data_IF_207018602197
#
_entry.id   IF_207018602197
#
_cell.length_a   1.000
_cell.length_b   1.000
_cell.length_c   1.000
_cell.angle_alpha   90.00
_cell.angle_beta   90.00
_cell.angle_gamma   90.00
#
_symmetry.space_group_name_H-M   'P 1'
#
loop_
_entity.id
_entity.type
_entity.pdbx_description
1 polymer ?
#
# COMPACT_ATOMS: atom_id res chain seq x y z
N UNK A 1 19.63 -77.09 -39.49
CA UNK A 1 19.47 -76.41 -38.35
C UNK A 1 20.00 -74.93 -38.20
N UNK A 2 19.28 -73.88 -37.17
CA UNK A 2 19.17 -72.23 -37.68
C UNK A 2 18.44 -71.72 -38.18
N UNK A 3 17.31 -71.14 -37.75
CA UNK A 3 16.79 -70.61 -37.94
C UNK A 3 17.20 -68.45 -37.93
N UNK A 4 16.54 -67.85 -38.62
CA UNK A 4 16.31 -66.29 -38.45
C UNK A 4 15.51 -65.75 -39.29
N UNK A 5 14.09 -65.40 -38.49
CA UNK A 5 13.68 -64.41 -37.84
C UNK A 5 13.00 -63.52 -38.74
N UNK A 6 11.84 -62.95 -38.80
CA UNK A 6 11.61 -62.17 -39.82
C UNK A 6 10.98 -60.85 -38.71
N UNK A 7 11.66 -59.62 -39.06
CA UNK A 7 11.72 -58.69 -37.96
C UNK A 7 10.43 -57.74 -38.67
N UNK A 8 9.42 -57.74 -38.11
CA UNK A 8 8.22 -56.73 -38.23
C UNK A 8 9.14 -55.44 -37.28
N UNK A 9 8.98 -54.61 -38.78
CA UNK A 9 8.97 -53.28 -38.32
C UNK A 9 7.75 -52.47 -38.27
N UNK A 10 7.42 -52.69 -36.72
CA UNK A 10 6.18 -52.22 -36.24
C UNK A 10 6.77 -50.68 -36.22
N UNK A 11 6.17 -49.75 -37.10
CA UNK A 11 6.27 -47.96 -37.44
C UNK A 11 4.93 -48.19 -36.17
N UNK A 12 5.69 -47.22 -34.77
CA UNK A 12 4.60 -46.62 -33.82
C UNK A 12 5.12 -45.23 -34.54
N UNK A 13 3.75 -44.83 -35.25
CA UNK A 13 3.18 -43.69 -35.30
C UNK A 13 3.11 -42.77 -33.80
N UNK A 14 3.65 -42.40 -33.36
CA UNK A 14 3.38 -41.73 -31.93
C UNK A 14 2.98 -40.32 -32.06
N UNK A 15 1.84 -40.48 -32.07
CA UNK A 15 0.73 -38.95 -31.99
C UNK A 15 1.18 -38.00 -30.40
N UNK A 16 2.24 -37.56 -31.12
CA UNK A 16 2.04 -36.53 -29.81
C UNK A 16 1.44 -35.62 -29.48
N UNK A 17 0.24 -36.16 -28.41
CA UNK A 17 -1.01 -35.19 -28.34
C UNK A 17 -0.10 -34.46 -27.32
N UNK A 18 -0.05 -32.83 -28.28
CA UNK A 18 0.46 -31.67 -27.26
C UNK A 18 -0.33 -31.53 -26.65
N UNK A 19 -0.51 -31.79 -25.27
CA UNK A 19 -1.48 -31.08 -24.47
C UNK A 19 -1.50 -29.62 -24.57
N UNK A 20 -2.48 -29.31 -25.17
CA UNK A 20 -2.13 -27.38 -25.21
C UNK A 20 -2.65 -27.03 -23.90
N UNK A 21 -1.59 -26.12 -22.95
CA UNK A 21 -1.40 -26.01 -21.63
C UNK A 21 -2.85 -24.99 -22.42
N UNK A 22 -3.87 -25.21 -21.32
CA UNK A 22 -4.94 -24.52 -20.87
C UNK A 22 -4.71 -22.93 -20.78
N UNK A 23 -4.59 -21.73 -21.60
CA UNK A 23 -4.50 -20.80 -21.15
C UNK A 23 -5.47 -20.05 -20.46
N UNK A 24 -5.08 -19.22 -19.19
CA UNK A 24 -5.90 -19.26 -18.04
C UNK A 24 -6.68 -17.78 -19.07
N UNK A 25 -7.82 -17.22 -18.80
CA UNK A 25 -8.45 -15.82 -19.17
C UNK A 25 -9.09 -15.20 -18.03
N UNK A 26 -8.47 -13.46 -17.71
CA UNK A 26 -8.49 -13.20 -16.85
C UNK A 26 -9.21 -11.83 -17.54
N UNK A 27 -10.35 -11.07 -16.67
CA UNK A 27 -11.43 -10.35 -17.19
C UNK A 27 -11.38 -9.36 -15.54
N UNK A 28 -10.56 -8.30 -16.26
CA UNK A 28 -10.11 -7.11 -14.82
C UNK A 28 -11.31 -5.71 -15.14
N UNK A 29 -11.47 -5.70 -16.32
CA UNK A 29 -12.88 -4.75 -16.25
C UNK A 29 -11.82 -3.25 -16.35
N UNK A 30 -10.47 -3.30 -16.43
CA UNK A 30 -10.03 -2.25 -17.18
C UNK A 30 -10.12 -1.18 -18.01
N UNK A 31 -10.60 -1.85 -19.04
CA UNK A 31 -11.44 -0.94 -20.09
C UNK A 31 -12.34 0.07 -20.25
N UNK A 32 -13.28 -0.12 -19.03
CA UNK A 32 -14.42 0.57 -18.10
C UNK A 32 -15.90 -0.28 -19.09
N UNK A 33 -15.46 -1.19 -19.95
CA UNK A 33 -16.72 -2.08 -20.24
C UNK A 33 -16.68 -3.69 -19.17
N UNK A 34 -17.46 -4.81 -19.87
CA UNK A 34 -17.90 -5.70 -18.95
C UNK A 34 -17.25 -6.87 -20.25
N UNK A 35 -16.17 -6.46 -20.87
CA UNK A 35 -15.60 -6.98 -21.52
C UNK A 35 -16.74 -8.17 -22.67
N UNK A 36 -17.29 -8.00 -22.87
CA UNK A 36 -18.23 -9.37 -23.27
C UNK A 36 -19.22 -9.86 -22.38
N UNK A 37 -19.06 -9.60 -20.89
CA UNK A 37 -19.68 -10.24 -20.13
C UNK A 37 -21.19 -9.07 -20.08
N UNK A 38 -22.76 -10.31 -19.83
CA UNK A 38 -23.99 -9.35 -20.16
C UNK A 38 -24.45 -9.53 -18.69
N UNK A 39 -25.50 -8.96 -17.96
CA UNK A 39 -26.28 -8.69 -17.51
C UNK A 39 -27.96 -9.37 -17.54
N UNK A 40 -28.21 -9.99 -15.93
CA UNK A 40 -29.87 -10.08 -16.01
C UNK A 40 -30.26 -9.74 -15.08
N UNK A 41 -30.88 -8.67 -15.20
CA UNK A 41 -32.15 -7.66 -13.98
C UNK A 41 -33.32 -8.79 -13.78
N UNK A 42 -32.76 -10.02 -12.79
CA UNK A 42 -34.40 -10.73 -12.50
C UNK A 42 -35.82 -10.32 -11.54
N UNK A 43 -35.24 -9.35 -10.99
CA UNK A 43 -36.07 -8.39 -9.85
C UNK A 43 -36.75 -7.29 -10.41
N UNK A 44 -36.04 -7.12 -11.98
CA UNK A 44 -37.13 -6.29 -12.64
C UNK A 44 -37.13 -4.87 -12.33
N UNK A 45 -35.86 -3.91 -11.61
CA UNK A 45 -36.18 -2.29 -11.14
C UNK A 45 -35.19 -1.70 -11.67
N UNK A 46 -34.61 -2.29 -13.04
CA UNK A 46 -33.81 -1.97 -13.76
C UNK A 46 -32.25 -1.85 -13.10
N UNK A 47 -31.40 -2.04 -12.24
CA UNK A 47 -30.47 -1.92 -11.36
C UNK A 47 -29.85 -3.01 -11.67
N UNK A 48 -28.53 -3.41 -12.64
CA UNK A 48 -28.31 -4.21 -12.84
C UNK A 48 -26.30 -4.14 -12.16
N UNK A 49 -25.75 -4.73 -12.83
CA UNK A 49 -24.39 -5.06 -12.87
C UNK A 49 -23.91 -4.04 -13.72
N UNK A 50 -22.84 -3.39 -13.05
CA UNK A 50 -22.33 -2.19 -14.19
C UNK A 50 -21.17 -2.10 -14.00
N UNK A 51 -19.97 -1.67 -14.47
CA UNK A 51 -18.53 -1.17 -14.02
C UNK A 51 -18.36 0.20 -13.33
N UNK A 52 -17.09 -0.06 -12.55
CA UNK A 52 -17.03 1.10 -11.64
C UNK A 52 -16.51 2.19 -11.56
N UNK A 53 -15.95 2.53 -13.29
CA UNK A 53 -15.67 3.23 -14.14
C UNK A 53 -16.60 4.30 -14.48
N UNK A 54 -18.17 3.71 -14.89
CA UNK A 54 -18.85 4.25 -15.78
C UNK A 54 -20.10 5.05 -14.40
N UNK A 55 -20.02 4.95 -13.24
CA UNK A 55 -20.90 5.28 -12.35
C UNK A 55 -20.20 6.71 -11.48
N UNK A 56 -21.00 7.61 -11.49
CA UNK A 56 -19.88 8.91 -10.24
C UNK A 56 -19.87 8.65 -8.87
N UNK A 57 -18.85 8.38 -8.87
CA UNK A 57 -18.10 8.04 -7.55
C UNK A 57 -17.07 7.04 -7.50
N UNK A 58 -15.94 6.88 -7.94
CA UNK A 58 -14.60 6.26 -8.02
C UNK A 58 -14.64 5.10 -6.96
N UNK A 59 -14.66 4.19 -7.31
CA UNK A 59 -14.50 2.90 -6.22
C UNK A 59 -13.53 2.11 -6.22
N UNK A 60 -13.03 1.84 -5.48
CA UNK A 60 -11.06 1.28 -5.47
C UNK A 60 -11.46 -0.31 -6.35
N UNK A 61 -10.96 -0.95 -6.85
CA UNK A 61 -10.81 -1.91 -7.68
C UNK A 61 -9.53 -2.58 -7.04
N UNK A 62 -9.74 -3.78 -7.06
CA UNK A 62 -8.79 -4.82 -6.49
C UNK A 62 -7.46 -4.65 -7.33
N UNK A 63 -5.99 -4.62 -5.88
CA UNK A 63 -4.80 -3.86 -6.07
C UNK A 63 -4.29 -4.56 -7.82
N UNK A 64 -3.49 -3.78 -8.31
CA UNK A 64 -3.41 -3.89 -9.44
C UNK A 64 -4.14 -3.75 -10.85
N UNK A 65 -5.86 -3.07 -10.56
CA UNK A 65 -7.11 -2.68 -11.47
C UNK A 65 -6.81 -1.46 -11.66
N UNK A 66 -7.79 -1.35 -12.21
CA UNK A 66 -7.86 0.82 -12.76
C UNK A 66 -9.59 0.61 -12.70
N UNK A 67 -10.39 -0.64 -13.02
CA UNK A 67 -11.48 -0.67 -12.97
C UNK A 67 -12.18 -2.20 -12.28
N UNK A 68 -13.77 -2.30 -12.23
CA UNK A 68 -13.82 -3.85 -11.66
C UNK A 68 -15.49 -3.37 -11.62
N UNK A 69 -16.68 -4.50 -11.42
CA UNK A 69 -17.71 -4.57 -11.42
C UNK A 69 -18.58 -4.53 -10.29
N UNK A 70 -19.50 -4.06 -10.29
CA UNK A 70 -20.28 -3.71 -9.14
C UNK A 70 -21.74 -4.37 -9.10
N UNK A 71 -22.57 -4.33 -8.13
CA UNK A 71 -23.90 -4.44 -7.99
C UNK A 71 -24.86 -3.87 -6.58
N UNK A 72 -25.17 -3.51 -6.83
CA UNK A 72 -26.12 -2.66 -5.08
C UNK A 72 -27.09 -3.34 -4.46
N UNK A 73 -27.22 -3.82 -3.29
CA UNK A 73 -28.57 -3.74 -2.50
C UNK A 73 -28.88 -2.18 -2.03
N UNK A 74 -28.37 -1.11 -2.11
CA UNK A 74 -28.63 0.37 -1.54
C UNK A 74 -27.69 0.89 -2.43
N UNK A 75 -28.25 2.32 -3.03
CA UNK A 75 -28.14 3.44 -3.77
C UNK A 75 -28.25 4.61 -3.14
N UNK A 76 -27.26 5.66 -2.96
CA UNK A 76 -27.66 6.72 -2.27
C UNK A 76 -28.16 7.44 -3.06
N UNK A 77 -29.43 8.40 -2.37
CA UNK A 77 -30.48 9.06 -2.80
C UNK A 77 -31.40 8.48 -3.90
N UNK A 78 -31.52 7.07 -3.78
CA UNK A 78 -32.71 6.02 -4.44
C UNK A 78 -32.96 5.34 -2.90
N UNK A 79 -32.31 4.22 -2.15
CA UNK A 79 -32.65 3.76 -1.21
C UNK A 79 -31.97 2.44 -1.61
N UNK A 80 -33.09 1.44 -0.13
CA UNK A 80 -32.82 -0.08 -0.67
C UNK A 80 -33.25 -0.87 -1.68
N UNK A 81 -32.61 -1.68 -2.25
CA UNK A 81 -33.03 -2.81 -3.49
C UNK A 81 -33.37 -3.69 -3.11
N UNK A 82 -33.73 -4.94 -3.45
CA UNK A 82 -33.72 -6.39 -3.26
C UNK A 82 -33.07 -6.68 -4.31
N UNK A 83 -31.61 -7.00 -4.96
CA UNK A 83 -31.40 -7.44 -5.94
C UNK A 83 -31.69 -8.57 -6.59
N UNK A 84 -31.84 -9.41 -7.50
CA UNK A 84 -31.60 -10.36 -8.03
C UNK A 84 -31.06 -10.35 -9.39
N UNK A 85 -29.46 -9.84 -8.96
CA UNK A 85 -28.67 -9.40 -9.86
C UNK A 85 -27.74 -10.70 -10.90
N UNK A 86 -27.88 -11.15 -12.33
CA UNK A 86 -26.75 -11.64 -12.83
C UNK A 86 -25.58 -11.23 -13.28
N UNK A 87 -24.50 -11.30 -13.08
CA UNK A 87 -23.06 -11.15 -14.67
C UNK A 87 -22.81 -12.47 -14.47
N UNK A 88 -23.12 -12.08 -16.29
CA UNK A 88 -23.09 -14.01 -16.99
C UNK A 88 -21.92 -13.94 -18.39
N UNK A 89 -21.26 -14.76 -18.01
CA UNK A 89 -19.88 -14.85 -18.64
C UNK A 89 -20.29 -15.14 -20.65
N UNK A 90 -19.22 -14.73 -21.46
CA UNK A 90 -19.39 -15.18 -22.98
C UNK A 90 -19.43 -16.33 -22.70
N UNK A 91 -19.82 -16.56 -23.75
CA UNK A 91 -19.78 -18.72 -23.70
C UNK A 91 -18.24 -18.93 -24.31
N UNK A 92 -18.51 -20.33 -23.22
CA UNK A 92 -17.15 -20.59 -22.79
C UNK A 92 -16.96 -22.32 -23.15
N UNK A 93 -15.59 -23.03 -23.72
CA UNK A 93 -15.54 -24.43 -23.15
C UNK A 93 -15.41 -24.41 -21.43
N UNK A 94 -16.09 -24.53 -20.85
CA UNK A 94 -15.95 -24.49 -19.50
C UNK A 94 -14.60 -25.71 -19.03
N UNK A 95 -13.81 -24.91 -17.68
CA UNK A 95 -12.47 -26.00 -17.35
C UNK A 95 -13.31 -26.04 -16.16
N UNK A 96 -12.23 -26.33 -15.68
CA UNK A 96 -12.33 -27.95 -13.68
C UNK A 96 -12.71 -26.18 -12.73
N UNK A 97 -12.16 -25.31 -12.67
CA UNK A 97 -12.39 -24.01 -12.31
C UNK A 97 -12.39 -22.65 -12.51
N UNK A 98 -12.78 -22.15 -11.55
CA UNK A 98 -13.27 -20.48 -11.43
C UNK A 98 -12.80 -20.05 -10.73
N UNK A 99 -12.62 -18.87 -10.72
CA UNK A 99 -12.25 -17.91 -9.60
C UNK A 99 -12.40 -16.36 -10.05
N UNK A 100 -12.14 -15.85 -8.64
CA UNK A 100 -12.56 -14.63 -9.21
C UNK A 100 -12.37 -13.79 -7.24
N UNK A 101 -12.25 -12.17 -7.25
CA UNK A 101 -12.27 -11.66 -6.07
C UNK A 101 -13.48 -10.71 -6.20
N UNK A 102 -13.74 -10.74 -4.73
CA UNK A 102 -15.15 -9.73 -4.16
C UNK A 102 -14.55 -9.18 -3.48
N UNK A 103 -15.56 -7.97 -3.08
CA UNK A 103 -15.21 -7.31 -1.86
C UNK A 103 -16.89 -6.67 -1.54
N UNK A 104 -17.24 -5.99 0.25
CA UNK A 104 -18.15 -5.55 0.27
C UNK A 104 -17.59 -3.97 0.01
N UNK A 105 -18.24 -3.12 -0.72
CA UNK A 105 -17.94 -1.16 -0.75
C UNK A 105 -17.63 -0.71 0.58
N UNK A 106 -18.66 -0.86 1.42
CA UNK A 106 -18.92 -0.56 2.65
C UNK A 106 -18.60 -1.80 3.85
N UNK A 107 -17.55 -1.03 4.58
CA UNK A 107 -17.21 -2.44 5.44
C UNK A 107 -17.99 -2.45 6.31
N UNK A 108 -18.97 -1.73 6.91
CA UNK A 108 -19.81 -1.07 7.89
C UNK A 108 -21.36 -2.07 7.78
N UNK A 109 -21.56 -2.07 6.25
CA UNK A 109 -22.65 -2.48 5.54
C UNK A 109 -22.17 -3.64 5.04
N UNK A 110 -21.51 -4.55 5.61
CA UNK A 110 -20.64 -5.79 4.48
C UNK A 110 -21.06 -6.93 4.20
N UNK A 111 -22.29 -7.06 4.44
CA UNK A 111 -23.57 -8.31 4.73
C UNK A 111 -24.29 -8.70 2.97
N UNK A 112 -23.70 -8.45 2.11
CA UNK A 112 -24.07 -8.50 0.06
C UNK A 112 -23.97 -9.88 0.75
N UNK A 113 -24.68 -10.80 -0.43
CA UNK A 113 -25.01 -12.07 -0.25
C UNK A 113 -25.20 -12.34 -1.95
N UNK A 114 -24.60 -13.36 -2.32
CA UNK A 114 -24.46 -13.88 -3.49
C UNK A 114 -24.03 -14.99 -3.54
N UNK A 115 -23.84 -16.07 -5.26
CA UNK A 115 -23.60 -17.20 -5.59
C UNK A 115 -23.03 -17.00 -6.57
N UNK A 116 -22.02 -18.36 -7.20
CA UNK A 116 -21.68 -18.27 -8.47
C UNK A 116 -22.46 -19.60 -9.21
N UNK A 117 -23.12 -19.58 -10.49
CA UNK A 117 -24.20 -20.17 -10.79
C UNK A 117 -23.65 -20.57 -12.27
N UNK A 118 -24.01 -21.80 -12.42
CA UNK A 118 -23.27 -22.46 -13.95
C UNK A 118 -24.95 -23.10 -15.04
N UNK A 119 -24.62 -22.99 -16.40
CA UNK A 119 -25.60 -23.00 -17.14
C UNK A 119 -24.85 -23.78 -18.54
N UNK A 120 -25.27 -24.79 -18.76
CA UNK A 120 -25.42 -25.39 -20.00
C UNK A 120 -26.36 -25.48 -21.01
N UNK A 121 -27.44 -24.49 -20.67
CA UNK A 121 -28.35 -24.39 -21.74
C UNK A 121 -27.93 -22.64 -22.28
N UNK A 122 -29.11 -22.12 -21.80
CA UNK A 122 -28.86 -20.46 -22.58
C UNK A 122 -28.40 -19.48 -21.30
N UNK A 123 -28.62 -18.14 -21.66
CA UNK A 123 -27.83 -17.24 -20.81
C UNK A 123 -28.59 -15.96 -20.72
N UNK A 124 -29.44 -16.37 -20.89
CA UNK A 124 -30.62 -15.22 -20.93
C UNK A 124 -31.75 -15.34 -20.07
N UNK A 125 -32.25 -16.47 -19.29
CA UNK A 125 -33.00 -17.01 -18.50
C UNK A 125 -32.33 -16.93 -17.01
N UNK A 126 -32.57 -16.50 -15.92
CA UNK A 126 -32.55 -17.17 -14.72
C UNK A 126 -32.81 -18.30 -14.09
N UNK A 127 -33.53 -19.01 -15.12
CA UNK A 127 -33.66 -20.72 -14.84
C UNK A 127 -33.04 -21.65 -15.75
N UNK A 128 -32.29 -20.69 -16.27
CA UNK A 128 -31.04 -21.67 -17.06
C UNK A 128 -29.42 -22.23 -15.76
N UNK A 129 -29.64 -21.13 -14.87
CA UNK A 129 -28.39 -21.05 -14.12
C UNK A 129 -28.92 -21.79 -12.93
N UNK A 130 -28.23 -22.93 -12.33
CA UNK A 130 -27.62 -23.43 -11.28
C UNK A 130 -26.80 -23.24 -10.46
N UNK A 131 -27.52 -22.92 -9.00
CA UNK A 131 -26.22 -22.43 -7.89
C UNK A 131 -25.22 -23.47 -8.33
N UNK A 132 -24.16 -23.18 -7.40
CA UNK A 132 -23.25 -24.21 -7.11
C UNK A 132 -22.59 -24.03 -6.01
N UNK A 133 -22.62 -22.81 -5.60
CA UNK A 133 -21.91 -22.65 -4.22
C UNK A 133 -22.38 -21.30 -3.99
N UNK A 134 -23.03 -20.50 -2.41
CA UNK A 134 -23.32 -19.13 -2.30
C UNK A 134 -22.35 -18.58 -0.93
N UNK A 135 -21.90 -17.46 -1.08
CA UNK A 135 -21.92 -16.72 0.22
C UNK A 135 -22.45 -15.53 0.88
N UNK A 136 -22.00 -15.09 2.23
CA UNK A 136 -22.32 -13.71 2.25
C UNK A 136 -21.26 -13.29 3.32
N UNK A 137 -20.99 -11.69 2.10
CA UNK A 137 -19.72 -10.88 2.71
C UNK A 137 -19.97 -10.66 4.41
N UNK A 138 -18.75 -10.87 4.85
CA UNK A 138 -19.00 -10.45 6.25
C UNK A 138 -17.87 -9.41 6.79
N UNK A 139 -18.12 -8.45 7.37
CA UNK A 139 -17.57 -7.39 7.96
C UNK A 139 -15.69 -7.94 8.47
N UNK A 140 -14.94 -7.42 7.88
CA UNK A 140 -13.59 -8.12 8.22
C UNK A 140 -13.56 -7.82 9.58
N UNK A 141 -12.90 -8.80 10.17
CA UNK A 141 -13.03 -8.66 12.00
C UNK A 141 -11.35 -9.03 11.61
N UNK A 142 -11.05 -7.88 12.24
CA UNK A 142 -9.23 -7.89 12.45
C UNK A 142 -9.14 -9.73 13.39
N UNK A 143 -7.86 -10.23 13.15
CA UNK A 143 -7.65 -11.34 13.56
C UNK A 143 -7.23 -11.19 14.87
N UNK A 144 -8.01 -11.71 15.90
CA UNK A 144 -8.11 -11.72 17.37
C UNK A 144 -8.58 -11.50 18.35
N UNK A 145 -9.65 -11.86 19.00
CA UNK A 145 -10.02 -11.56 20.41
C UNK A 145 -9.22 -11.57 21.49
N UNK A 146 -8.63 -10.34 21.51
CA UNK A 146 -8.89 -10.28 23.08
C UNK A 146 -9.68 -9.24 23.99
N UNK A 147 -10.66 -9.97 24.63
CA UNK A 147 -11.35 -9.00 25.25
C UNK A 147 -10.81 -8.61 26.39
N UNK A 148 -10.54 -7.08 25.94
CA UNK A 148 -10.53 -6.05 27.27
C UNK A 148 -12.32 -5.69 27.85
N UNK A 149 -12.29 -6.59 28.66
CA UNK A 149 -13.52 -6.14 29.28
C UNK A 149 -13.95 -4.43 29.79
N UNK A 150 -14.23 -3.41 28.59
CA UNK A 150 -14.15 -2.15 28.88
C UNK A 150 -15.72 -2.06 29.26
N UNK A 151 -16.64 -1.36 30.66
CA UNK A 151 -17.85 -0.73 31.15
C UNK A 151 -17.70 -0.13 29.89
N UNK A 152 -19.25 -0.23 28.99
CA UNK A 152 -19.72 0.69 28.20
C UNK A 152 -20.23 2.31 29.16
N UNK A 153 -20.15 3.41 29.01
CA UNK A 153 -21.00 4.64 28.78
C UNK A 153 -21.50 4.81 27.54
N UNK A 154 -22.81 4.69 26.94
CA UNK A 154 -23.65 4.83 26.07
C UNK A 154 -23.76 6.41 25.44
N UNK A 155 -22.86 6.60 24.40
CA UNK A 155 -22.58 8.07 24.20
C UNK A 155 -23.09 7.75 23.22
N UNK A 156 -24.44 8.70 22.80
CA UNK A 156 -25.18 8.10 21.45
C UNK A 156 -24.12 9.00 20.08
N UNK A 157 -23.66 8.19 19.39
CA UNK A 157 -22.79 8.82 18.44
C UNK A 157 -23.38 9.99 17.44
N UNK A 158 -23.50 10.96 16.78
CA UNK A 158 -23.47 12.01 16.44
C UNK A 158 -23.47 11.74 14.68
N UNK A 159 -24.34 12.07 14.09
CA UNK A 159 -25.10 11.42 12.66
C UNK A 159 -23.76 11.81 11.25
N UNK A 160 -22.55 12.39 11.97
CA UNK A 160 -22.01 12.77 10.71
C UNK A 160 -20.23 11.78 11.51
N UNK A 161 -20.60 10.17 10.77
CA UNK A 161 -18.99 9.52 11.23
C UNK A 161 -18.10 9.91 10.01
N UNK A 162 -16.90 10.08 10.81
CA UNK A 162 -15.30 10.11 9.35
C UNK A 162 -15.33 9.17 8.73
N UNK A 163 -15.70 8.96 7.35
CA UNK A 163 -14.55 8.05 6.10
C UNK A 163 -15.56 6.58 5.53
N UNK A 164 -16.04 5.90 4.80
CA UNK A 164 -16.37 4.98 4.76
C UNK A 164 -14.99 4.56 3.69
N UNK A 165 -14.92 3.24 4.65
CA UNK A 165 -13.40 2.57 4.39
C UNK A 165 -14.05 1.61 3.63
N UNK A 166 -13.62 1.04 2.96
CA UNK A 166 -14.06 -0.38 1.67
C UNK A 166 -13.72 -1.64 2.82
N UNK A 167 -14.45 -2.72 2.41
CA UNK A 167 -13.75 -4.09 3.05
C UNK A 167 -12.84 -4.44 2.59
N UNK A 168 -12.47 -5.92 2.84
CA UNK A 168 -11.45 -6.57 2.15
C UNK A 168 -11.50 -7.65 0.90
N UNK A 169 -10.37 -7.36 0.05
CA UNK A 169 -11.12 -8.39 -1.03
C UNK A 169 -10.79 -9.75 -0.90
N UNK A 170 -11.47 -10.79 -1.43
CA UNK A 170 -11.63 -11.99 -0.87
C UNK A 170 -11.52 -12.94 -2.29
N UNK A 171 -10.78 -13.37 -2.28
CA UNK A 171 -10.45 -14.56 -3.65
C UNK A 171 -11.29 -15.85 -3.49
N UNK A 172 -12.45 -16.09 -4.78
CA UNK A 172 -13.17 -17.25 -4.47
C UNK A 172 -13.16 -17.65 -5.54
N UNK A 173 -12.56 -19.46 -5.01
CA UNK A 173 -12.34 -20.55 -5.77
C UNK A 173 -13.83 -21.52 -6.33
N UNK A 174 -14.42 -21.67 -7.12
CA UNK A 174 -15.16 -22.68 -7.58
C UNK A 174 -14.95 -23.81 -8.13
N UNK A 175 -15.42 -25.09 -7.36
CA UNK A 175 -15.27 -26.17 -8.50
C UNK A 175 -15.82 -26.18 -9.54
N UNK A 176 -15.80 -26.59 -10.85
CA UNK A 176 -16.45 -26.73 -12.10
C UNK A 176 -16.14 -28.30 -12.61
N UNK A 177 -15.37 -29.10 -12.20
CA UNK A 177 -14.61 -30.34 -12.75
C UNK A 177 -16.02 -31.47 -13.37
N UNK A 178 -17.71 -31.12 -12.52
CA UNK A 178 -18.42 -31.75 -13.59
C UNK A 178 -18.96 -31.03 -14.62
N UNK A 179 -18.93 -30.48 -15.30
CA UNK A 179 -18.30 -29.53 -16.10
C UNK A 179 -17.72 -28.88 -17.18
N UNK A 180 -16.53 -29.62 -17.09
CA UNK A 180 -15.42 -29.39 -17.53
C UNK A 180 -15.45 -29.92 -18.59
N UNK A 181 -14.88 -29.45 -19.88
CA UNK A 181 -14.99 -29.63 -21.38
C UNK A 181 -16.15 -29.36 -22.31
N UNK A 182 -17.45 -29.07 -21.16
CA UNK A 182 -18.95 -28.58 -21.75
C UNK A 182 -18.46 -27.19 -21.89
N UNK A 183 -19.73 -26.79 -23.53
CA UNK A 183 -19.74 -25.49 -23.56
C UNK A 183 -20.40 -24.96 -22.70
N UNK A 184 -20.52 -23.55 -22.54
CA UNK A 184 -21.50 -23.58 -21.55
C UNK A 184 -21.30 -22.10 -20.96
N UNK A 185 -21.98 -21.49 -20.01
CA UNK A 185 -21.68 -20.29 -19.16
C UNK A 185 -21.43 -20.22 -17.54
N UNK A 186 -20.78 -19.69 -17.22
CA UNK A 186 -20.94 -19.13 -15.69
C UNK A 186 -21.74 -17.79 -15.28
N UNK A 187 -22.25 -17.62 -14.12
CA UNK A 187 -22.61 -16.31 -13.49
C UNK A 187 -22.77 -16.27 -12.11
N UNK A 188 -22.32 -15.04 -11.37
CA UNK A 188 -21.90 -14.07 -10.67
C UNK A 188 -23.60 -13.48 -10.11
N UNK A 189 -24.49 -14.70 -9.19
CA UNK A 189 -25.56 -13.81 -8.61
C UNK A 189 -25.63 -13.03 -7.59
N UNK A 190 -25.76 -11.55 -7.05
CA UNK A 190 -26.16 -11.09 -6.16
C UNK A 190 -27.51 -10.91 -6.02
N UNK A 191 -27.86 -11.29 -4.84
CA UNK A 191 -29.50 -11.50 -4.47
C UNK A 191 -29.81 -11.88 -3.03
N UNK A 192 -31.07 -11.74 -2.84
CA UNK A 192 -31.33 -12.51 -0.94
C UNK A 192 -30.57 -11.52 0.10
N UNK A 193 -30.84 -10.17 -0.31
CA UNK A 193 -29.51 -9.35 0.77
C UNK A 193 -30.22 -8.16 0.02
N UNK A 194 -30.31 -7.04 1.61
CA UNK A 194 -31.45 -5.66 0.92
C UNK A 194 -30.81 -4.88 1.95
N UNK A 195 -30.34 -3.66 1.65
CA UNK A 195 -30.05 -2.16 2.87
C UNK A 195 -29.06 -2.87 3.48
N UNK A 196 -27.73 -2.97 2.20
CA UNK A 196 -25.96 -2.86 2.94
C UNK A 196 -25.58 -1.62 1.96
N UNK A 197 -24.73 -1.82 0.40
CA UNK A 197 -24.46 -0.97 0.17
C UNK A 197 -24.17 -1.55 -1.64
N UNK A 198 -23.05 -1.91 -1.57
CA UNK A 198 -22.56 -2.50 -3.29
C UNK A 198 -21.50 -3.48 -2.72
N UNK A 199 -21.52 -5.04 -3.76
CA UNK A 199 -20.62 -5.53 -3.54
C UNK A 199 -19.88 -5.47 -5.01
N UNK A 200 -18.61 -5.51 -4.68
CA UNK A 200 -17.69 -5.37 -6.46
C UNK A 200 -16.80 -7.06 -6.25
N UNK A 201 -16.90 -7.08 -8.01
CA UNK A 201 -16.25 -8.45 -8.12
C UNK A 201 -15.00 -7.45 -9.20
N UNK A 202 -13.95 -8.49 -9.40
CA UNK A 202 -12.61 -7.92 -10.07
C UNK A 202 -11.92 -9.21 -9.96
N UNK A 203 -10.82 -9.56 -11.25
CA UNK A 203 -10.18 -10.07 -11.36
C UNK A 203 -10.76 -11.45 -11.76
N UNK A 204 -11.86 -11.66 -12.46
CA UNK A 204 -12.52 -13.28 -12.61
C UNK A 204 -11.65 -14.06 -13.94
N UNK A 205 -11.48 -15.36 -13.47
CA UNK A 205 -10.20 -15.85 -14.39
C UNK A 205 -11.09 -17.61 -14.66
N UNK A 206 -10.94 -18.29 -15.66
CA UNK A 206 -11.28 -19.15 -16.21
C UNK A 206 -9.79 -20.37 -16.44
N UNK A 207 -10.07 -21.02 -15.99
CA UNK A 207 -8.85 -22.01 -16.04
C UNK A 207 -8.56 -22.62 -14.31
N UNK A 208 -7.30 -22.94 -14.81
CA UNK A 208 -5.92 -23.49 -13.67
C UNK A 208 -5.84 -21.88 -13.33
N UNK A 209 -6.54 -22.13 -11.15
CA UNK A 209 -6.10 -20.50 -10.91
C UNK A 209 -4.85 -20.32 -10.92
N UNK A 210 -4.32 -19.32 -11.45
CA UNK A 210 -2.90 -18.03 -10.83
C UNK A 210 -3.31 -18.45 -9.65
N UNK A 211 -2.43 -19.14 -8.87
CA UNK A 211 -1.70 -18.77 -7.72
C UNK A 211 -1.87 -17.40 -7.93
N UNK A 212 -2.44 -16.24 -7.80
CA UNK A 212 -2.26 -15.20 -7.53
C UNK A 212 -2.34 -15.22 -6.10
N UNK A 213 -1.49 -15.74 -5.34
CA UNK A 213 -1.53 -15.13 -3.52
C UNK A 213 -1.47 -13.39 -3.85
N UNK A 214 -2.89 -13.20 -3.51
CA UNK A 214 -3.04 -11.67 -2.35
C UNK A 214 -2.16 -11.66 -1.45
N UNK A 215 -0.95 -11.26 -1.71
CA UNK A 215 0.12 -10.92 -0.96
C UNK A 215 -0.29 -9.98 -0.40
N UNK A 216 -1.32 -8.96 -0.42
CA UNK A 216 -1.92 -7.54 -0.43
C UNK A 216 -0.47 -6.70 -0.82
N UNK A 217 -0.57 -5.50 -1.06
CA UNK A 217 0.84 -4.53 -1.27
C UNK A 217 2.03 -5.24 -0.93
N UNK A 218 2.73 -5.32 -2.30
CA UNK A 218 4.23 -5.97 -1.36
C UNK A 218 5.05 -4.77 -1.25
N UNK A 219 5.93 -5.31 -0.36
CA UNK A 219 6.85 -4.18 0.05
C UNK A 219 7.94 -4.12 -1.02
N UNK A 220 8.87 -3.32 -1.63
CA UNK A 220 9.56 -3.19 -2.64
C UNK A 220 11.02 -4.12 -1.95
N UNK A 221 11.52 -5.16 -2.04
CA UNK A 221 12.66 -5.85 -1.63
C UNK A 221 14.11 -5.37 -2.49
N UNK A 222 14.98 -4.76 -1.92
CA UNK A 222 15.94 -4.71 -2.51
C UNK A 222 16.81 -5.91 -3.20
N UNK A 223 17.37 -6.43 -4.41
CA UNK A 223 17.90 -7.60 -4.06
C UNK A 223 19.31 -7.84 -3.58
N UNK A 224 19.58 -8.85 -3.09
CA UNK A 224 20.68 -9.06 -2.23
C UNK A 224 21.94 -9.22 -2.59
N UNK A 225 22.22 -8.72 -3.71
CA UNK A 225 23.49 -8.75 -4.11
C UNK A 225 23.66 -7.16 -4.37
N UNK A 226 22.99 -5.98 -4.29
CA UNK A 226 22.55 -5.22 -4.67
C UNK A 226 23.17 -3.66 -3.88
N UNK A 227 24.23 -3.02 -4.12
CA UNK A 227 24.97 -2.60 -3.20
C UNK A 227 24.03 -1.19 -3.20
N UNK A 228 24.36 -0.95 -2.03
CA UNK A 228 23.92 0.27 -1.21
C UNK A 228 24.98 1.37 -0.66
N UNK A 229 24.76 1.98 -1.48
CA UNK A 229 25.90 3.60 -1.22
C UNK A 229 24.84 4.62 -0.46
N UNK A 230 25.21 5.08 0.14
CA UNK A 230 25.05 6.51 1.46
C UNK A 230 24.71 7.74 0.66
N UNK A 231 23.40 8.58 0.78
CA UNK A 231 23.27 9.65 0.26
C UNK A 231 22.88 10.62 1.71
N UNK A 232 22.78 11.58 1.42
CA UNK A 232 22.14 12.92 1.77
C UNK A 232 21.78 13.89 1.67
N UNK A 233 20.11 13.48 1.67
CA UNK A 233 18.92 14.41 0.88
C UNK A 233 19.16 15.97 1.68
N UNK A 234 19.03 16.76 1.19
CA UNK A 234 19.04 18.52 1.36
C UNK A 234 17.53 18.45 0.70
N UNK A 235 16.63 19.23 1.37
CA UNK A 235 15.38 19.49 0.68
C UNK A 235 15.07 21.12 1.64
N UNK A 236 13.63 21.46 1.27
CA UNK A 236 13.12 22.91 1.95
C UNK A 236 11.84 21.86 2.57
N UNK A 237 11.87 22.20 4.17
CA UNK A 237 10.27 21.32 4.55
C UNK A 237 9.09 22.30 4.58
N UNK A 238 8.31 22.15 4.48
CA UNK A 238 6.75 22.50 4.75
C UNK A 238 6.73 23.88 5.94
N UNK A 239 7.63 24.50 6.39
CA UNK A 239 7.96 25.44 6.92
C UNK A 239 8.79 26.55 6.38
N UNK A 240 8.99 25.86 5.31
CA UNK A 240 10.33 26.66 4.69
C UNK A 240 11.39 26.72 5.37
N UNK A 241 12.17 25.75 6.08
CA UNK A 241 13.44 25.56 6.35
C UNK A 241 14.41 24.96 5.53
N UNK A 242 15.35 25.29 5.55
CA UNK A 242 16.30 23.90 4.84
C UNK A 242 16.65 22.61 5.59
N UNK A 243 16.36 21.30 5.23
CA UNK A 243 16.47 20.32 6.48
C UNK A 243 17.83 19.21 5.63
N UNK A 244 17.69 18.46 6.49
CA UNK A 244 18.25 17.40 5.83
C UNK A 244 18.02 15.82 6.35
N UNK A 245 18.61 14.75 5.65
CA UNK A 245 17.97 13.24 6.08
C UNK A 245 18.95 12.58 5.52
N UNK A 246 19.38 11.68 6.35
CA UNK A 246 20.26 10.35 5.21
C UNK A 246 19.14 9.46 4.74
N UNK A 247 19.31 9.18 3.54
CA UNK A 247 18.61 7.78 2.70
C UNK A 247 20.11 7.28 2.10
N UNK A 248 19.39 5.78 1.12
CA UNK A 248 20.38 5.05 0.92
C UNK A 248 19.78 4.79 -0.80
N UNK A 249 20.84 5.14 -1.52
CA UNK A 249 21.26 4.65 -3.05
C UNK A 249 21.24 3.23 -3.44
N UNK A 250 20.49 2.76 -3.89
CA UNK A 250 21.19 1.51 -4.89
C UNK A 250 20.07 1.57 -6.53
N UNK A 251 21.47 0.82 -7.25
CA UNK A 251 21.33 0.39 -8.76
C UNK A 251 21.37 -0.75 -8.84
N UNK A 252 20.31 -1.20 -9.56
CA UNK A 252 20.30 -2.65 -10.36
C UNK A 252 20.23 -2.64 -11.75
N UNK A 253 20.93 -2.46 -12.83
CA UNK A 253 20.75 -2.52 -14.15
C UNK A 253 20.50 -1.17 -14.48
N UNK A 254 18.48 -0.87 -14.85
CA UNK A 254 17.72 -0.14 -15.30
C UNK A 254 17.00 0.38 -13.85
N UNK A 255 17.15 -0.54 -12.97
CA UNK A 255 16.35 -0.62 -11.55
C UNK A 255 16.88 0.92 -10.68
N UNK A 256 16.44 1.76 -10.34
CA UNK A 256 17.29 2.55 -9.00
C UNK A 256 15.86 2.36 -7.83
N UNK A 257 16.87 1.91 -6.61
CA UNK A 257 16.11 2.23 -5.19
C UNK A 257 16.58 2.96 -4.09
N UNK A 258 15.29 3.88 -3.17
CA UNK A 258 15.62 5.01 -2.78
C UNK A 258 14.97 4.04 -1.20
N UNK A 259 15.95 4.26 -0.54
CA UNK A 259 15.37 3.95 1.11
C UNK A 259 15.49 5.18 2.13
N UNK A 260 14.66 5.49 3.13
CA UNK A 260 14.56 6.65 4.23
C UNK A 260 13.62 7.61 3.79
N UNK A 261 13.14 7.41 2.74
CA UNK A 261 12.11 8.39 2.07
C UNK A 261 11.14 8.58 2.98
N UNK A 262 10.96 8.09 4.18
CA UNK A 262 9.48 7.86 5.05
C UNK A 262 10.45 7.89 6.83
N UNK A 263 10.27 9.23 7.26
CA UNK A 263 10.59 9.12 8.63
C UNK A 263 9.70 7.66 9.68
N UNK A 264 8.46 7.34 9.43
CA UNK A 264 7.92 6.45 10.25
C UNK A 264 8.29 5.28 9.30
N UNK A 265 8.93 5.29 8.62
CA UNK A 265 9.11 3.82 7.76
C UNK A 265 10.50 4.12 7.00
N UNK A 266 11.62 4.30 7.78
CA UNK A 266 12.56 4.59 7.30
C UNK A 266 13.61 2.84 6.97
N UNK A 267 13.45 2.23 7.04
CA UNK A 267 13.23 0.95 6.06
C UNK A 267 13.32 0.48 5.09
N UNK A 268 11.97 1.20 4.81
CA UNK A 268 11.39 0.93 3.48
C UNK A 268 12.32 1.16 2.18
N UNK A 269 11.54 0.42 1.11
CA UNK A 269 12.43 0.54 0.13
C UNK A 269 11.35 1.56 -0.88
N UNK A 270 12.08 2.24 -2.50
CA UNK A 270 10.82 2.63 -3.11
C UNK A 270 11.97 2.47 -3.97
N UNK A 271 11.26 1.95 -5.81
CA UNK A 271 12.35 1.61 -6.72
C UNK A 271 11.75 2.50 -7.88
N UNK A 272 12.36 2.59 -8.63
CA UNK A 272 12.15 3.35 -9.61
C UNK A 272 12.89 2.78 -10.90
N UNK A 273 12.60 3.59 -12.19
CA UNK A 273 13.18 3.20 -13.58
C UNK A 273 14.10 4.19 -13.84
N UNK A 274 15.12 4.17 -14.15
CA UNK A 274 16.16 5.01 -14.59
C UNK A 274 15.99 4.97 -16.39
N UNK A 275 15.90 6.06 -16.96
CA UNK A 275 15.61 6.11 -18.61
C UNK A 275 16.58 7.57 -18.90
N UNK A 276 17.67 8.00 -19.97
CA UNK A 276 17.81 8.72 -19.98
C UNK A 276 17.99 9.87 -18.71
N UNK A 277 18.66 9.37 -18.06
CA UNK A 277 19.40 10.58 -16.87
C UNK A 277 18.09 10.69 -16.22
N UNK A 278 17.05 10.29 -16.21
CA UNK A 278 15.82 10.18 -15.39
C UNK A 278 15.23 9.04 -14.42
N UNK A 279 15.13 9.12 -13.36
CA UNK A 279 14.28 8.37 -12.77
C UNK A 279 12.74 8.50 -12.39
N UNK A 280 12.36 7.72 -12.79
CA UNK A 280 10.95 7.76 -12.12
C UNK A 280 10.57 6.75 -11.69
N UNK A 281 9.94 7.20 -10.31
CA UNK A 281 9.10 6.20 -9.10
C UNK A 281 7.97 6.31 -9.37
N UNK A 282 7.15 4.90 -9.76
CA UNK A 282 5.68 4.85 -9.54
C UNK A 282 5.02 5.16 -8.46
N UNK A 283 3.89 6.17 -8.83
CA UNK A 283 2.87 6.21 -7.13
C UNK A 283 2.56 4.81 -6.76
N UNK A 284 1.80 5.64 -5.41
CA UNK A 284 0.98 4.50 -4.56
C UNK A 284 2.41 3.41 -4.18
N UNK A 285 3.77 3.28 -4.37
CA UNK A 285 4.19 2.10 -4.12
C UNK A 285 4.02 1.53 -2.56
N UNK A 286 3.96 0.78 -2.39
CA UNK A 286 3.74 0.39 -0.70
C UNK A 286 4.69 0.20 -0.14
N UNK A 287 4.88 1.02 1.65
CA UNK A 287 6.06 1.05 2.00
C UNK A 287 5.84 0.07 3.61
N UNK A 288 4.91 -0.08 3.59
CA UNK A 288 4.61 -0.50 4.83
C UNK A 288 3.45 -0.29 5.45
N UNK A 289 3.68 -0.72 7.06
CA UNK A 289 2.20 -0.30 8.31
C UNK A 289 2.53 0.30 9.14
N UNK A 290 2.06 1.73 9.39
CA UNK A 290 2.48 2.42 10.56
C UNK A 290 1.34 2.34 11.59
N UNK A 291 1.91 2.27 12.36
CA UNK A 291 0.89 2.06 14.20
C UNK A 291 1.01 0.98 14.75
N UNK A 292 0.13 0.59 15.30
CA UNK A 292 -0.91 -0.22 16.09
C UNK A 292 -2.43 -0.75 15.37
N UNK A 293 -2.81 0.27 14.65
CA UNK A 293 -3.94 0.52 14.01
C UNK A 293 -3.95 0.00 12.69
N UNK A 294 -3.13 -0.62 12.22
CA UNK A 294 -3.06 -1.17 11.06
C UNK A 294 -2.75 -0.10 9.82
N UNK A 295 -2.35 1.03 9.55
CA UNK A 295 -2.68 2.06 8.89
C UNK A 295 -1.63 1.43 7.46
N UNK A 296 -1.99 1.05 6.31
CA UNK A 296 -1.15 0.87 5.45
C UNK A 296 -0.29 2.17 4.67
N UNK A 297 1.03 2.29 4.84
CA UNK A 297 1.26 3.45 3.80
C UNK A 297 2.43 3.54 2.67
N UNK A 298 2.03 4.51 1.79
CA UNK A 298 2.11 4.62 0.31
C UNK A 298 3.56 5.80 -0.17
N UNK A 299 4.68 5.25 -0.96
CA UNK A 299 5.52 6.61 -1.28
C UNK A 299 4.67 6.87 -2.33
N UNK A 300 4.73 8.31 -2.86
CA UNK A 300 4.64 9.16 -3.58
C UNK A 300 2.93 8.96 -3.88
N UNK A 301 1.81 8.90 -3.04
CA UNK A 301 0.92 9.06 -3.47
C UNK A 301 -0.23 9.83 -4.61
N UNK A 302 0.24 11.05 -4.27
CA UNK A 302 -0.21 11.91 -5.28
C UNK A 302 0.03 12.02 -6.95
N UNK A 303 0.86 10.88 -7.23
CA UNK A 303 1.44 10.53 -8.41
C UNK A 303 2.91 10.51 -8.62
N UNK A 304 3.55 10.07 -10.13
CA UNK A 304 5.07 9.50 -10.15
C UNK A 304 5.79 10.57 -9.78
N UNK A 305 6.81 10.10 -9.07
CA UNK A 305 8.08 10.85 -8.21
C UNK A 305 9.09 10.94 -9.50
N UNK A 306 10.07 12.30 -9.59
CA UNK A 306 10.93 12.04 -11.34
C UNK A 306 11.95 12.77 -10.43
N UNK A 307 13.28 12.15 -10.46
CA UNK A 307 14.40 12.53 -10.17
C UNK A 307 15.64 12.26 -11.40
N UNK A 308 16.21 13.97 -11.63
CA UNK A 308 17.04 13.70 -12.58
C UNK A 308 18.28 13.49 -11.97
N UNK A 309 19.32 12.76 -13.15
CA UNK A 309 20.46 11.61 -12.35
C UNK A 309 21.86 12.78 -12.95
N UNK A 310 22.83 13.36 -11.89
CA UNK A 310 23.87 13.97 -12.41
C UNK A 310 24.90 12.74 -12.35
N UNK A 311 25.77 12.20 -13.28
CA UNK A 311 26.67 11.47 -13.19
C UNK A 311 27.78 12.01 -13.02
N UNK A 312 28.18 13.39 -13.12
CA UNK A 312 29.54 14.01 -13.11
C UNK A 312 29.45 14.49 -11.59
N UNK A 313 28.35 15.06 -10.95
CA UNK A 313 28.02 15.49 -9.78
C UNK A 313 27.90 13.83 -8.69
N UNK A 314 27.39 12.99 -9.53
CA UNK A 314 26.50 12.19 -8.63
C UNK A 314 25.71 12.42 -7.54
N UNK A 315 24.71 13.01 -8.19
CA UNK A 315 23.17 13.77 -7.14
C UNK A 315 21.92 13.06 -8.09
N UNK A 316 21.34 13.15 -7.61
CA UNK A 316 19.66 13.03 -7.68
C UNK A 316 18.73 14.58 -7.33
N UNK A 317 18.30 14.83 -8.24
CA UNK A 317 17.54 16.10 -7.94
C UNK A 317 16.24 16.37 -8.24
N UNK A 318 15.37 16.90 -7.54
CA UNK A 318 14.01 16.93 -8.13
C UNK A 318 13.30 18.46 -8.26
N UNK A 319 12.56 19.06 -8.89
CA UNK A 319 11.79 20.37 -8.64
C UNK A 319 10.54 20.20 -7.93
N UNK A 320 10.07 20.91 -7.32
CA UNK A 320 8.75 21.04 -7.08
C UNK A 320 8.89 19.88 -5.19
N UNK A 321 7.46 20.05 -4.98
CA UNK A 321 7.42 18.68 -4.05
C UNK A 321 6.81 17.44 -3.90
N UNK A 322 7.85 16.56 -3.33
CA UNK A 322 7.88 15.26 -3.53
C UNK A 322 7.54 14.59 -1.99
N UNK A 323 6.38 14.08 -2.27
CA UNK A 323 5.65 13.23 -1.16
C UNK A 323 6.45 12.18 -0.31
N UNK A 324 6.88 12.38 0.85
CA UNK A 324 7.74 10.65 1.09
C UNK A 324 6.80 10.14 1.30
N UNK A 325 5.49 10.23 2.20
CA UNK A 325 4.76 8.66 2.45
C UNK A 325 3.59 9.54 2.76
N UNK A 326 2.63 8.75 2.23
CA UNK A 326 1.19 9.46 2.85
C UNK A 326 0.28 7.86 3.46
N UNK A 327 -0.08 7.92 4.58
CA UNK A 327 -0.91 7.27 5.68
C UNK A 327 -2.45 7.12 5.24
N UNK A 328 -2.78 6.10 4.56
CA UNK A 328 -4.01 5.68 4.04
C UNK A 328 -4.93 6.26 4.52
N UNK A 329 -5.90 6.95 4.57
CA UNK A 329 -7.30 7.25 5.34
C UNK A 329 -6.97 8.31 6.55
N UNK A 330 -6.07 8.99 6.46
CA UNK A 330 -5.46 9.83 7.42
C UNK A 330 -5.40 11.46 6.83
N UNK A 331 -5.34 11.66 5.76
CA UNK A 331 -4.54 13.07 4.78
C UNK A 331 -3.09 13.51 5.57
N UNK A 332 -2.43 12.09 6.37
CA UNK A 332 -0.95 12.51 6.87
C UNK A 332 -0.08 12.15 6.16
N UNK A 333 0.21 13.31 5.65
CA UNK A 333 1.72 12.84 5.29
C UNK A 333 2.98 13.07 5.81
N UNK A 334 4.13 12.50 5.88
CA UNK A 334 5.32 12.25 6.31
C UNK A 334 6.39 12.58 5.10
N UNK A 335 7.08 13.29 5.86
CA UNK A 335 8.17 14.27 4.58
C UNK A 335 7.67 14.72 3.14
N UNK A 336 7.27 16.39 3.93
CA UNK A 336 7.45 17.18 2.11
C UNK A 336 8.69 17.59 2.10
N UNK A 337 9.19 17.21 0.83
CA UNK A 337 10.85 17.39 0.15
C UNK A 337 10.50 18.23 -1.33
N UNK A 338 10.12 19.33 -0.65
CA UNK A 338 10.72 21.08 -1.57
C UNK A 338 12.19 20.79 -2.21
N UNK A 339 11.90 20.65 -3.73
CA UNK A 339 13.55 20.81 -4.41
C UNK A 339 14.29 19.74 -3.75
N UNK A 340 14.32 18.33 -3.53
CA UNK A 340 15.29 17.76 -2.77
C UNK A 340 15.85 17.45 -3.47
N UNK A 341 17.49 17.23 -3.25
CA UNK A 341 18.70 17.01 -3.92
C UNK A 341 19.71 16.12 -2.93
N UNK A 342 19.88 15.00 -3.72
CA UNK A 342 20.01 13.46 -2.66
C UNK A 342 21.68 13.81 -3.34
N UNK A 343 22.88 13.90 -2.38
CA UNK A 343 24.44 14.13 -3.04
C UNK A 343 24.77 12.72 -1.79
N UNK A 344 25.72 11.96 -3.05
CA UNK A 344 26.41 10.93 -2.54
C UNK A 344 27.52 11.18 -1.24
N UNK A 345 27.44 10.37 0.03
CA UNK A 345 28.41 10.74 1.00
C UNK A 345 29.81 9.94 1.01
N UNK A 346 30.64 10.89 0.84
CA UNK A 346 31.86 10.43 0.93
C UNK A 346 32.55 10.83 2.04
N UNK A 347 32.98 9.29 2.78
CA UNK A 347 33.16 9.52 4.27
C UNK A 347 34.94 10.40 4.16
N UNK A 348 34.96 11.16 4.95
CA UNK A 348 35.92 12.07 5.04
C UNK A 348 35.50 12.58 6.43
N UNK A 349 37.35 13.28 6.88
CA UNK A 349 37.11 14.28 8.00
C UNK A 349 36.65 15.54 7.69
N UNK A 350 35.68 15.98 8.38
CA UNK A 350 35.08 17.10 7.80
C UNK A 350 34.12 17.87 8.54
N UNK A 351 34.26 19.63 8.63
CA UNK A 351 34.03 20.37 9.61
C UNK A 351 32.05 20.41 9.14
N UNK A 352 31.21 19.68 10.32
CA UNK A 352 29.79 19.75 10.22
C UNK A 352 29.72 21.71 10.01
N UNK A 353 28.72 21.46 8.98
CA UNK A 353 27.77 23.06 9.18
C UNK A 353 27.06 23.16 10.68
N UNK A 354 27.26 24.33 10.77
CA UNK A 354 26.48 24.96 11.72
C UNK A 354 24.95 24.62 12.06
N UNK A 355 24.44 23.63 13.30
CA UNK A 355 23.24 22.94 13.58
C UNK A 355 22.28 24.74 14.17
N UNK A 356 21.57 24.73 14.02
CA UNK A 356 20.56 25.78 14.25
C UNK A 356 18.91 25.34 15.56
N UNK A 357 18.94 26.24 16.60
CA UNK A 357 18.17 26.17 17.05
C UNK A 357 16.66 27.08 16.56
N UNK A 358 15.73 26.52 15.94
CA UNK A 358 14.64 26.76 14.81
C UNK A 358 13.65 27.10 15.96
N UNK A 359 13.62 27.02 16.58
CA UNK A 359 12.09 27.09 17.96
C UNK A 359 12.46 26.72 19.55
N UNK A 360 11.99 27.65 20.27
CA UNK A 360 12.21 27.41 21.68
C UNK A 360 10.79 27.35 22.17
N UNK A 361 9.98 27.14 22.91
CA UNK A 361 8.63 27.32 23.46
C UNK A 361 7.83 26.54 24.49
N UNK A 362 7.19 27.17 25.52
CA UNK A 362 6.61 26.48 26.45
C UNK A 362 5.72 25.66 25.53
N UNK A 363 5.34 24.41 26.21
CA UNK A 363 3.97 23.57 26.31
C UNK A 363 3.67 23.42 27.76
N UNK A 364 2.26 22.18 27.82
CA UNK A 364 1.72 22.00 29.20
C UNK A 364 2.81 21.15 29.45
N UNK A 365 3.79 20.32 29.06
CA UNK A 365 4.67 19.75 29.67
C UNK A 365 5.90 19.87 29.66
N UNK A 366 6.65 21.38 29.76
CA UNK A 366 7.64 21.85 29.84
C UNK A 366 8.01 22.49 28.56
N UNK A 367 9.19 23.32 28.39
CA UNK A 367 10.15 23.52 27.13
C UNK A 367 10.44 22.70 26.39
N UNK A 368 10.17 22.77 24.59
CA UNK A 368 9.94 22.15 23.95
C UNK A 368 11.26 23.29 23.15
N UNK A 369 12.24 22.52 22.58
CA UNK A 369 13.50 22.85 21.57
C UNK A 369 13.37 22.01 20.57
N UNK A 370 13.17 22.82 19.21
CA UNK A 370 13.23 22.57 17.53
C UNK A 370 14.56 22.80 17.29
N UNK A 371 14.88 21.82 16.57
CA UNK A 371 16.44 22.43 15.93
C UNK A 371 16.98 21.85 14.86
N UNK A 372 17.82 22.22 14.33
CA UNK A 372 18.11 21.68 12.75
C UNK A 372 19.85 21.06 12.77
N UNK A 373 20.22 20.00 12.40
CA UNK A 373 21.56 19.64 12.55
C UNK A 373 21.79 19.83 11.09
N UNK A 374 22.51 20.44 10.27
CA UNK A 374 22.74 19.64 9.20
C UNK A 374 23.61 18.57 9.04
N UNK A 375 23.05 17.91 7.45
CA UNK A 375 23.86 16.65 7.29
C UNK A 375 25.10 16.90 6.45
N UNK A 376 25.55 17.87 6.20
CA UNK A 376 26.56 18.15 4.94
C UNK A 376 27.29 19.07 6.12
N UNK A 377 28.83 18.84 5.14
CA UNK A 377 29.89 19.77 6.01
C UNK A 377 29.88 21.60 5.38
N UNK A 378 30.53 22.45 6.27
CA UNK A 378 30.40 23.40 5.87
C UNK A 378 30.97 23.73 3.63
N UNK A 379 31.40 22.86 3.37
CA UNK A 379 31.76 22.95 2.08
C UNK A 379 30.35 22.19 1.31
N UNK A 380 29.24 21.84 2.11
CA UNK A 380 27.94 21.58 1.54
C UNK A 380 27.67 20.30 0.85
N UNK A 381 28.74 19.05 1.85
CA UNK A 381 29.31 17.63 0.97
C UNK A 381 28.51 16.90 2.09
N UNK A 382 28.03 15.83 2.13
CA UNK A 382 27.42 15.41 2.59
C UNK A 382 28.02 14.48 3.59
N UNK A 383 27.40 14.02 5.19
CA UNK A 383 28.00 13.36 6.15
C UNK A 383 27.50 12.12 6.81
N UNK A 384 28.09 11.31 6.87
CA UNK A 384 28.03 10.01 7.78
C UNK A 384 27.38 10.45 9.30
N UNK A 385 25.62 9.79 9.42
CA UNK A 385 24.89 10.87 9.91
C UNK A 385 25.37 9.81 11.21
N UNK A 386 25.76 8.60 11.12
CA UNK A 386 25.90 7.50 12.54
C UNK A 386 27.53 7.91 13.09
N UNK A 387 28.08 8.86 12.25
CA UNK A 387 29.19 9.02 13.11
C UNK A 387 29.31 10.64 13.66
N UNK A 388 27.83 11.08 13.99
CA UNK A 388 27.44 11.83 14.16
C UNK A 388 26.78 12.58 15.65
N UNK A 389 27.29 13.64 16.22
CA UNK A 389 26.74 13.44 18.09
C UNK A 389 26.69 15.13 18.16
N UNK A 390 25.56 14.98 18.83
CA UNK A 390 25.44 16.14 19.16
C UNK A 390 25.11 16.56 20.86
N UNK A 391 25.82 17.74 21.07
CA UNK A 391 24.93 18.56 22.53
C UNK A 391 24.69 19.52 22.58
N UNK A 392 23.68 19.87 23.55
CA UNK A 392 22.78 21.02 23.83
C UNK A 392 23.90 21.69 24.96
N UNK A 393 23.91 22.90 24.63
CA UNK A 393 24.12 23.57 26.19
C UNK A 393 23.18 24.74 26.49
N UNK A 394 23.22 24.83 27.80
CA UNK A 394 22.47 25.65 28.30
C UNK A 394 23.66 27.12 29.24
N UNK A 395 22.82 28.34 28.71
CA UNK A 395 23.48 29.66 29.12
C UNK A 395 22.89 30.03 30.40
N UNK A 396 23.00 30.11 31.38
CA UNK A 396 22.21 30.44 32.81
C UNK A 396 23.13 31.38 33.54
N UNK A 397 22.81 32.59 33.83
CA UNK A 397 23.21 33.75 33.79
C UNK A 397 24.91 33.93 33.61
N UNK A 398 25.16 33.90 31.74
CA UNK A 398 26.71 33.30 31.43
C UNK A 398 27.47 32.13 32.03
N UNK A 399 26.85 31.37 32.85
CA UNK A 399 27.16 30.00 33.32
C UNK A 399 27.10 28.94 31.80
N UNK A 400 27.88 28.69 31.23
CA UNK A 400 27.78 27.81 29.47
C UNK A 400 28.19 25.83 30.22
N UNK A 401 27.02 25.26 30.18
CA UNK A 401 27.03 24.07 30.60
C UNK A 401 26.82 23.22 29.41
N UNK A 402 27.08 21.84 29.98
CA UNK A 402 26.64 21.16 28.67
C UNK A 402 25.09 20.78 29.71
N UNK A 403 23.86 20.05 29.05
CA UNK A 403 22.83 19.64 29.51
C UNK A 403 23.26 17.80 29.40
N UNK A 404 21.92 17.26 30.93
CA UNK A 404 22.36 16.21 30.55
C UNK A 404 21.17 15.49 30.82
N UNK A 405 20.70 14.35 30.05
CA UNK A 405 19.32 13.92 30.12
C UNK A 405 19.24 12.63 30.98
N UNK A 406 18.39 12.41 31.54
CA UNK A 406 18.52 11.47 32.70
C UNK A 406 17.21 10.21 32.24
N UNK A 407 17.00 9.38 32.81
CA UNK A 407 15.96 8.68 33.22
C UNK A 407 15.09 9.12 34.31
N UNK A 408 14.99 10.15 35.25
CA UNK A 408 14.44 10.68 35.88
C UNK A 408 13.79 11.90 35.54
N UNK A 409 13.31 12.33 34.68
CA UNK A 409 12.98 13.55 33.75
C UNK A 409 12.47 12.99 32.13
N UNK A 410 13.33 11.83 31.48
CA UNK A 410 13.35 11.21 30.23
C UNK A 410 12.70 9.77 30.23
N UNK A 411 11.88 9.02 30.88
CA UNK A 411 11.66 7.88 31.97
C UNK A 411 11.92 6.62 30.46
N UNK A 412 12.40 6.94 29.23
CA UNK A 412 12.48 5.99 28.25
C UNK A 412 14.39 6.12 27.91
N UNK A 413 14.60 6.76 28.69
CA UNK A 413 16.23 6.72 28.48
C UNK A 413 16.80 5.66 29.64
N UNK A 414 17.60 4.97 28.86
CA UNK A 414 18.07 3.85 29.81
C UNK A 414 19.78 4.13 30.34
N UNK A 415 19.68 5.35 30.61
CA UNK A 415 20.99 5.95 30.94
C UNK A 415 21.36 7.39 30.71
N UNK A 416 21.73 7.95 31.36
CA UNK A 416 22.00 9.11 31.54
C UNK A 416 22.82 10.11 30.27
N UNK A 417 22.54 10.51 28.90
CA UNK A 417 22.80 11.09 28.02
C UNK A 417 23.10 12.90 27.79
N UNK A 418 24.61 12.76 27.57
CA UNK A 418 24.92 14.02 27.62
C UNK A 418 25.45 14.18 25.98
N UNK A 419 25.73 13.33 25.22
CA UNK A 419 26.46 13.59 23.78
C UNK A 419 25.04 12.94 23.23
N UNK A 420 24.31 13.34 22.47
CA UNK A 420 23.11 12.82 21.59
C UNK A 420 23.93 11.99 20.16
N UNK A 421 23.88 10.82 20.17
CA UNK A 421 23.86 10.43 18.63
C UNK A 421 22.79 10.79 18.14
N UNK A 422 23.26 11.80 16.57
CA UNK A 422 22.05 12.27 15.57
C UNK A 422 20.95 11.39 15.33
N UNK A 423 20.94 9.99 15.16
CA UNK A 423 19.98 9.47 14.99
C UNK A 423 19.33 8.79 15.97
N UNK A 424 19.43 8.96 17.26
CA UNK A 424 18.42 8.69 18.57
C UNK A 424 17.16 9.48 18.34
N UNK A 425 16.26 8.36 18.53
CA UNK A 425 14.88 8.75 18.57
C UNK A 425 14.10 7.74 19.58
N UNK A 426 13.73 7.89 20.37
CA UNK A 426 12.47 7.38 21.11
C UNK A 426 10.82 7.55 20.82
N UNK A 427 10.70 8.75 19.78
CA UNK A 427 9.28 9.25 19.66
C UNK A 427 8.48 9.59 20.33
N UNK A 428 9.03 9.90 21.86
CA UNK A 428 8.67 10.45 22.67
C UNK A 428 9.17 11.39 23.60
N UNK A 429 9.83 11.81 23.73
CA UNK A 429 10.97 13.07 24.35
C UNK A 429 11.76 13.72 23.35
N UNK A 430 12.77 12.65 22.85
CA UNK A 430 13.35 12.47 21.64
C UNK A 430 12.80 12.11 20.26
N UNK A 431 12.62 13.59 19.38
CA UNK A 431 12.26 13.62 18.17
C UNK A 431 13.43 13.59 17.27
N UNK A 432 13.35 13.33 15.92
CA UNK A 432 14.32 13.86 14.53
C UNK A 432 14.09 15.72 14.51
N UNK A 433 15.01 16.63 15.19
CA UNK A 433 15.03 17.66 15.09
C UNK A 433 14.18 18.36 16.08
N UNK A 434 13.76 17.46 17.12
CA UNK A 434 12.82 18.17 18.38
C UNK A 434 12.95 17.23 19.60
N UNK A 435 13.36 17.96 20.40
CA UNK A 435 13.64 17.89 22.10
C UNK A 435 12.41 17.92 23.42
N UNK A 436 11.86 17.36 23.80
CA UNK A 436 11.09 17.92 25.30
C UNK A 436 12.15 17.67 26.18
N UNK A 437 12.17 19.29 27.03
CA UNK A 437 13.11 19.49 27.93
C UNK A 437 12.62 18.67 29.75
N UNK A 438 11.64 18.13 29.67
CA UNK A 438 10.10 17.99 30.37
C UNK A 438 10.72 18.58 31.95
N UNK A 439 10.82 20.07 31.90
CA UNK A 439 10.73 20.51 33.47
C UNK A 439 12.44 20.40 33.82
N UNK A 440 12.82 20.00 33.14
CA UNK A 440 14.55 20.06 33.52
C UNK A 440 14.73 21.85 34.34
N UNK A 441 14.12 22.76 33.76
CA UNK A 441 14.16 24.06 34.46
C UNK A 441 12.89 24.79 33.75
N UNK A 442 11.94 24.68 35.21
CA UNK A 442 11.30 25.60 35.49
C UNK A 442 11.69 27.32 36.12
N UNK A 443 11.61 28.23 35.39
CA UNK A 443 11.78 29.65 35.63
C UNK A 443 12.86 30.41 34.75
N UNK A 444 13.85 29.76 34.50
CA UNK A 444 15.57 30.45 34.75
C UNK A 444 16.02 30.62 33.10
N UNK A 445 15.40 30.40 32.20
CA UNK A 445 16.06 30.26 30.97
C UNK A 445 15.85 32.23 30.28
N UNK A 446 16.65 33.23 30.10
CA UNK A 446 16.41 34.55 29.94
C UNK A 446 16.40 34.57 28.67
#
# INVERSE_FOLDING_TARGET
MKRFTLMFMALIMSVLVFAQESQSVTYDFDDGTLQGWTTIDADGDGYVWENTTQNTGQFDAQAGSTGAVCSASYINKVGALNPDNYLVSPKVTLGETFSFYAVAQDASYAAEHFAVCVSTAGNTDPADFKVLQEWTLTKARGNNAVRAKVTRIPVKAPRNAPLKVQGKWYQYIVDLSDYAGKEGYVAIRHFNCTDKFYMLVDNITFGTPVEIVDEGPTLVELPEDAEVNPYVMVYTDASNNTASTPVNVAVVGTDVYFQGMSYLLPEAWVKGAMADNVVTFPAKQYVGVYSSYEYPCYAFYSGDATFTYDAEANTYTAEGEIYGVEVADAYYYDGHYFDPVLSAVVEKAAMPANPEITKLQSSDWGYVMDFNIPLIDTDGAGLVADKLSYMIYSDTEGEIAPLTFTPATHSLLTEDMTEIPYGFTENYDFYKGRIYLNDLYDSKWN
#
